data_IF_088090606524
#
_entry.id   IF_088090606524
#
_cell.length_a   1.000
_cell.length_b   1.000
_cell.length_c   1.000
_cell.angle_alpha   90.00
_cell.angle_beta   90.00
_cell.angle_gamma   90.00
#
_symmetry.space_group_name_H-M   'P 1'
#
loop_
_entity.id
_entity.type
_entity.pdbx_description
1 polymer ?
#
# COMPACT_ATOMS: atom_id res chain seq x y z
N UNK A 1 -0.47 -27.00 -30.99
CA UNK A 1 -0.95 -25.88 -31.42
C UNK A 1 -0.84 -24.91 -30.70
N UNK A 2 0.12 -24.28 -30.36
CA UNK A 2 0.13 -22.74 -30.27
C UNK A 2 -0.98 -22.14 -30.29
N UNK A 3 -2.04 -21.69 -29.70
CA UNK A 3 -3.12 -20.97 -29.25
C UNK A 3 -2.43 -19.33 -29.54
N UNK A 4 -2.55 -18.87 -30.55
CA UNK A 4 -2.33 -17.33 -30.57
C UNK A 4 -3.69 -16.61 -29.76
N UNK A 5 -2.73 -15.85 -28.81
CA UNK A 5 -3.67 -14.72 -28.05
C UNK A 5 -4.68 -14.17 -29.26
N UNK A 6 -5.78 -13.80 -28.85
CA UNK A 6 -6.71 -13.11 -29.59
C UNK A 6 -6.86 -11.71 -29.63
N UNK A 7 -5.36 -10.89 -30.24
CA UNK A 7 -5.30 -9.71 -30.08
C UNK A 7 -6.67 -9.12 -30.77
N UNK A 8 -7.00 -8.14 -29.78
CA UNK A 8 -7.95 -7.19 -30.46
C UNK A 8 -9.11 -7.70 -30.12
N UNK A 9 -9.50 -9.06 -28.98
CA UNK A 9 -10.76 -9.37 -29.24
C UNK A 9 -10.98 -9.64 -28.04
N UNK A 10 -10.09 -9.71 -26.70
CA UNK A 10 -10.06 -9.52 -25.25
C UNK A 10 -10.22 -8.47 -24.82
N UNK A 11 -10.72 -7.78 -23.18
CA UNK A 11 -10.29 -7.09 -22.76
C UNK A 11 -9.88 -7.67 -21.72
N UNK A 12 -9.11 -7.36 -21.14
CA UNK A 12 -8.06 -7.65 -19.65
C UNK A 12 -8.38 -6.63 -18.37
N UNK A 13 -9.07 -7.28 -17.65
CA UNK A 13 -9.60 -6.46 -16.57
C UNK A 13 -9.06 -6.90 -15.17
N UNK A 14 -7.51 -5.98 -14.58
CA UNK A 14 -7.44 -6.30 -13.48
C UNK A 14 -8.28 -6.49 -12.30
N UNK A 15 -8.12 -7.77 -11.24
CA UNK A 15 -9.01 -7.88 -10.30
C UNK A 15 -7.55 -7.92 -8.58
N UNK A 16 -8.45 -7.03 -8.21
CA UNK A 16 -7.62 -6.47 -7.17
C UNK A 16 -8.30 -6.67 -5.43
N UNK A 17 -7.54 -6.75 -4.67
CA UNK A 17 -8.36 -7.04 -3.36
C UNK A 17 -8.94 -5.97 -2.69
N UNK A 18 -10.17 -6.39 -2.17
CA UNK A 18 -11.14 -4.93 -1.62
C UNK A 18 -10.71 -3.70 -1.34
N UNK A 19 -10.79 -2.93 -1.95
CA UNK A 19 -10.29 -1.20 -1.21
C UNK A 19 -11.15 -1.04 -0.28
N UNK A 20 -10.43 -0.15 0.76
CA UNK A 20 -10.78 0.10 2.06
C UNK A 20 -12.58 0.78 1.52
N UNK A 21 -12.86 1.10 0.70
CA UNK A 21 -14.06 1.77 0.55
C UNK A 21 -15.20 0.49 0.49
N UNK A 22 -14.88 -0.49 -0.61
CA UNK A 22 -15.29 -1.75 -0.64
C UNK A 22 -15.71 -2.58 0.62
N UNK A 23 -14.70 -2.86 1.32
CA UNK A 23 -15.04 -3.23 3.00
C UNK A 23 -15.42 -2.99 4.09
N UNK A 24 -15.94 -0.94 3.76
CA UNK A 24 -16.82 -0.56 4.88
C UNK A 24 -17.97 -0.91 4.59
N UNK A 25 -18.40 -0.76 3.11
CA UNK A 25 -19.60 -0.81 2.31
C UNK A 25 -20.18 -2.51 3.02
N UNK A 26 -19.77 -3.02 3.41
CA UNK A 26 -20.07 -4.55 3.54
C UNK A 26 -19.81 -4.74 5.48
N UNK A 27 -19.09 -4.16 5.78
CA UNK A 27 -18.24 -4.68 7.43
C UNK A 27 -18.98 -3.66 8.78
N UNK A 28 -19.34 -2.53 8.18
CA UNK A 28 -19.80 -1.56 8.92
C UNK A 28 -21.20 -1.27 8.98
N UNK A 29 -21.53 -0.70 9.83
CA UNK A 29 -23.34 -0.16 9.94
C UNK A 29 -23.35 0.74 8.92
N UNK A 30 -24.32 0.88 8.31
CA UNK A 30 -24.60 2.00 7.29
C UNK A 30 -24.30 3.71 7.60
N UNK A 31 -24.69 4.20 8.59
CA UNK A 31 -24.04 5.47 9.23
C UNK A 31 -22.69 5.61 9.12
N UNK A 32 -21.92 4.69 9.00
CA UNK A 32 -20.37 4.79 9.46
C UNK A 32 -20.13 4.74 7.77
N UNK A 33 -20.69 3.89 7.20
CA UNK A 33 -20.65 4.29 5.16
C UNK A 33 -21.15 5.69 5.03
N UNK A 34 -22.06 6.09 5.27
CA UNK A 34 -22.28 7.43 5.10
C UNK A 34 -21.50 8.83 5.51
N UNK A 35 -21.04 8.43 7.06
CA UNK A 35 -20.21 9.00 7.02
C UNK A 35 -18.72 9.50 6.65
N UNK A 36 -18.46 8.15 5.91
CA UNK A 36 -17.79 8.46 5.00
C UNK A 36 -17.52 9.26 3.73
N UNK A 37 -18.68 8.67 3.08
CA UNK A 37 -18.92 9.21 1.48
C UNK A 37 -19.35 10.82 1.63
N UNK A 38 -19.95 11.03 3.02
CA UNK A 38 -20.50 12.33 3.09
C UNK A 38 -19.38 13.42 3.65
N UNK A 39 -18.22 12.88 3.64
CA UNK A 39 -16.43 13.07 4.73
C UNK A 39 -17.00 13.75 5.81
N UNK A 40 -18.16 13.38 6.34
CA UNK A 40 -18.27 14.11 8.07
C UNK A 40 -16.99 13.68 9.00
N UNK A 41 -16.61 15.25 9.03
CA UNK A 41 -15.44 15.55 9.95
C UNK A 41 -16.18 15.85 11.74
N UNK A 42 -16.62 14.75 12.20
CA UNK A 42 -17.03 14.95 13.47
C UNK A 42 -15.92 13.90 14.23
N UNK A 43 -15.83 13.83 15.63
CA UNK A 43 -14.67 13.27 16.95
C UNK A 43 -15.01 11.62 16.41
N UNK A 44 -16.69 11.43 16.41
CA UNK A 44 -17.53 10.33 16.58
C UNK A 44 -17.34 9.44 14.85
N UNK A 45 -17.21 10.48 13.67
CA UNK A 45 -17.05 9.87 12.77
C UNK A 45 -15.39 8.94 12.30
N UNK A 46 -14.86 10.24 13.05
CA UNK A 46 -13.50 9.74 12.83
C UNK A 46 -13.40 8.55 13.64
N UNK A 47 -13.68 8.54 14.91
CA UNK A 47 -13.49 6.97 15.82
C UNK A 47 -13.89 5.87 15.48
N UNK A 48 -14.85 5.95 14.26
CA UNK A 48 -15.64 5.05 13.88
C UNK A 48 -14.70 4.64 12.76
N UNK A 49 -14.66 4.93 11.59
CA UNK A 49 -13.75 4.88 10.28
C UNK A 49 -12.49 4.50 10.92
N UNK A 50 -11.94 5.33 11.74
CA UNK A 50 -10.68 4.51 12.35
C UNK A 50 -10.47 3.29 12.63
N UNK A 51 -12.00 2.97 13.49
CA UNK A 51 -11.42 1.29 14.05
C UNK A 51 -12.04 0.29 12.97
N UNK A 52 -12.23 0.73 12.03
CA UNK A 52 -12.54 0.48 10.70
C UNK A 52 -11.60 0.16 10.36
N UNK A 53 -10.67 1.34 10.14
CA UNK A 53 -9.23 1.28 9.17
C UNK A 53 -8.02 -0.16 10.16
N UNK A 54 -8.25 -0.22 11.28
CA UNK A 54 -7.57 -0.86 11.73
C UNK A 54 -7.98 -2.31 12.11
N UNK A 55 -9.31 -2.19 11.59
CA UNK A 55 -9.62 -4.10 11.36
C UNK A 55 -9.52 -4.27 10.23
N UNK A 56 -9.91 -3.18 9.39
CA UNK A 56 -9.25 -3.66 7.39
C UNK A 56 -7.50 -3.87 7.77
N UNK A 57 -7.02 -3.26 8.50
CA UNK A 57 -5.62 -3.53 8.26
C UNK A 57 -5.40 -5.04 8.50
N UNK A 58 -5.88 -5.59 9.58
CA UNK A 58 -5.69 -7.28 10.05
C UNK A 58 -6.13 -8.06 9.19
N UNK A 59 -7.42 -7.91 8.45
CA UNK A 59 -8.79 -8.50 7.44
C UNK A 59 -8.26 -8.54 5.89
N UNK A 60 -7.34 -7.09 5.87
CA UNK A 60 -7.24 -7.30 4.20
C UNK A 60 -8.46 -7.07 3.76
N UNK A 61 -8.18 -7.07 1.98
CA UNK A 61 -9.10 -6.71 1.02
C UNK A 61 -9.20 -8.15 0.20
N UNK A 62 -8.75 -9.43 0.91
CA UNK A 62 -9.33 -10.73 0.69
C UNK A 62 -10.70 -11.18 0.57
N UNK A 63 -11.47 -11.59 -0.28
CA UNK A 63 -13.05 -11.54 -0.01
C UNK A 63 -13.74 -12.59 0.99
N UNK A 64 -12.76 -14.00 0.63
CA UNK A 64 -12.66 -15.19 1.77
C UNK A 64 -12.19 -14.48 3.23
N UNK A 65 -11.67 -13.51 3.58
CA UNK A 65 -11.27 -13.22 4.96
C UNK A 65 -11.85 -12.21 5.20
N UNK A 66 -12.60 -11.35 4.31
CA UNK A 66 -13.74 -10.13 4.57
C UNK A 66 -15.00 -10.98 4.78
N UNK A 67 -15.22 -11.82 4.10
CA UNK A 67 -16.53 -13.12 4.31
C UNK A 67 -16.31 -13.60 5.49
N UNK A 68 -15.32 -14.08 5.87
CA UNK A 68 -15.46 -14.87 7.54
C UNK A 68 -15.21 -13.79 8.58
N UNK A 69 -15.02 -12.08 8.40
CA UNK A 69 -14.91 -11.41 9.53
C UNK A 69 -16.50 -10.75 9.34
N UNK A 70 -17.20 -10.70 8.51
CA UNK A 70 -18.02 -10.36 8.38
C UNK A 70 -19.37 -11.51 8.71
N UNK A 71 -19.26 -12.51 8.62
CA UNK A 71 -20.14 -13.58 9.48
C UNK A 71 -20.79 -13.32 10.44
N UNK A 72 -22.31 -13.51 10.75
CA UNK A 72 -22.46 -13.66 11.72
C UNK A 72 -22.80 -14.47 12.64
N UNK A 73 -22.59 -14.47 13.77
CA UNK A 73 -22.80 -15.68 14.80
C UNK A 73 -21.80 -15.94 15.21
N UNK A 74 -20.18 -15.36 14.34
CA UNK A 74 -19.05 -15.66 15.02
C UNK A 74 -18.73 -14.76 16.16
N UNK A 75 -17.97 -15.31 16.96
CA UNK A 75 -17.25 -14.36 18.35
C UNK A 75 -15.86 -14.01 17.69
N UNK A 76 -15.64 -12.70 18.13
CA UNK A 76 -14.61 -12.13 18.18
C UNK A 76 -13.23 -12.98 17.89
N UNK A 77 -12.94 -13.85 18.64
CA UNK A 77 -12.00 -14.96 18.97
C UNK A 77 -12.11 -15.98 17.60
N UNK A 78 -13.39 -15.84 16.65
CA UNK A 78 -13.81 -17.17 16.15
C UNK A 78 -13.31 -16.16 14.62
N UNK A 79 -13.74 -15.11 14.49
CA UNK A 79 -13.42 -13.96 13.58
C UNK A 79 -11.83 -13.86 13.22
N UNK A 80 -11.36 -13.74 14.57
CA UNK A 80 -9.80 -13.94 14.23
C UNK A 80 -8.98 -14.58 13.26
N UNK A 81 -9.44 -16.13 14.44
CA UNK A 81 -8.60 -17.26 14.14
C UNK A 81 -9.17 -17.53 12.67
N UNK A 82 -10.35 -17.63 12.19
CA UNK A 82 -10.79 -17.85 10.42
C UNK A 82 -10.13 -16.82 9.40
N UNK A 83 -9.71 -15.53 10.18
CA UNK A 83 -9.25 -14.60 9.20
C UNK A 83 -7.47 -15.38 9.00
N UNK A 84 -7.08 -15.32 10.25
CA UNK A 84 -5.72 -15.82 9.95
C UNK A 84 -5.24 -17.33 9.74
N UNK A 85 -6.73 -18.01 9.73
CA UNK A 85 -6.63 -19.50 8.83
C UNK A 85 -6.30 -19.26 7.57
N UNK A 86 -7.55 -18.49 6.87
CA UNK A 86 -7.52 -18.30 5.32
C UNK A 86 -6.67 -17.54 4.80
N UNK A 87 -5.41 -16.54 5.78
CA UNK A 87 -4.36 -16.00 5.26
C UNK A 87 -2.89 -16.90 5.18
N UNK A 88 -3.10 -17.93 6.23
CA UNK A 88 -2.16 -18.98 6.06
C UNK A 88 -2.39 -19.82 4.97
N UNK A 89 -3.97 -20.49 4.60
CA UNK A 89 -4.11 -21.03 3.29
C UNK A 89 -4.21 -20.49 2.18
N UNK A 90 -4.18 -18.99 1.83
CA UNK A 90 -3.64 -18.19 0.51
C UNK A 90 -2.06 -17.98 0.75
N UNK A 91 -1.13 -17.75 1.44
CA UNK A 91 0.10 -17.91 1.00
C UNK A 91 0.44 -19.17 1.11
N UNK A 92 0.42 -20.49 1.31
CA UNK A 92 0.70 -21.45 1.51
C UNK A 92 0.16 -22.06 0.15
N UNK A 93 -1.14 -21.73 -0.80
CA UNK A 93 -1.20 -22.08 -2.16
C UNK A 93 -0.36 -21.02 -2.88
N UNK A 94 -0.16 -19.53 -2.87
CA UNK A 94 0.64 -18.82 -3.75
C UNK A 94 1.84 -19.31 -3.87
N UNK A 95 2.54 -20.03 -2.37
CA UNK A 95 3.90 -20.57 -2.71
C UNK A 95 3.93 -21.64 -3.02
N UNK A 96 2.96 -22.78 -3.43
CA UNK A 96 3.12 -23.74 -4.12
C UNK A 96 2.81 -23.45 -5.50
N UNK A 97 2.35 -22.61 -5.65
CA UNK A 97 2.01 -21.83 -7.60
C UNK A 97 3.41 -21.67 -8.04
N UNK A 98 4.48 -21.12 -6.99
CA UNK A 98 5.43 -20.78 -7.51
C UNK A 98 6.41 -21.67 -8.39
N UNK A 99 6.13 -22.61 -7.83
CA UNK A 99 7.02 -23.96 -8.54
C UNK A 99 6.21 -24.11 -9.70
N UNK A 100 4.70 -24.13 -10.46
CA UNK A 100 4.60 -24.11 -11.84
C UNK A 100 4.97 -23.82 -12.68
N UNK A 101 5.49 -22.71 -12.67
CA UNK A 101 5.62 -21.94 -13.99
C UNK A 101 7.23 -21.32 -13.87
N UNK A 102 7.89 -21.23 -12.48
CA UNK A 102 9.34 -21.04 -12.60
C UNK A 102 10.71 -21.98 -12.20
N UNK A 103 10.11 -23.67 -12.35
CA UNK A 103 11.30 -24.82 -12.01
C UNK A 103 11.59 -24.23 -10.85
N UNK A 104 12.12 -25.17 -10.07
CA UNK A 104 11.90 -25.54 -8.60
C UNK A 104 13.02 -24.09 -7.58
N UNK A 105 14.16 -23.91 -8.51
CA UNK A 105 15.09 -23.21 -7.69
C UNK A 105 14.72 -21.66 -7.86
N UNK A 106 13.81 -21.29 -9.00
CA UNK A 106 13.42 -19.98 -9.24
C UNK A 106 11.98 -19.99 -8.22
N UNK A 107 11.30 -21.36 -8.16
CA UNK A 107 10.07 -20.81 -6.86
C UNK A 107 10.59 -21.08 -5.62
N UNK A 108 11.80 -21.30 -5.12
CA UNK A 108 12.77 -20.90 -4.33
C UNK A 108 12.90 -19.36 -3.71
N UNK A 109 13.88 -18.75 -4.97
CA UNK A 109 13.35 -17.13 -4.78
C UNK A 109 12.78 -16.56 -4.85
N UNK A 110 11.83 -17.14 -5.55
CA UNK A 110 10.65 -16.25 -5.53
C UNK A 110 9.54 -16.14 -3.67
N UNK A 111 9.70 -17.15 -3.24
CA UNK A 111 8.74 -17.31 -2.23
C UNK A 111 9.72 -16.73 -1.56
N UNK A 112 11.30 -16.69 -1.46
CA UNK A 112 12.26 -16.53 -0.31
C UNK A 112 12.25 -14.61 -0.49
N UNK A 113 11.96 -14.19 -1.82
CA UNK A 113 11.81 -12.62 -1.96
C UNK A 113 10.03 -12.00 -1.54
N UNK A 114 9.00 -13.22 -1.59
CA UNK A 114 7.92 -12.44 -0.98
C UNK A 114 8.39 -12.60 0.33
N UNK A 115 8.46 -13.62 1.03
CA UNK A 115 8.49 -13.59 2.29
C UNK A 115 8.97 -12.60 2.86
N UNK A 116 10.21 -12.16 2.34
CA UNK A 116 11.50 -10.86 2.99
C UNK A 116 10.41 -9.62 2.50
N UNK A 117 9.54 -9.39 2.13
CA UNK A 117 8.88 -8.25 1.93
C UNK A 117 8.43 -7.35 3.23
N UNK A 118 7.79 -8.03 4.35
CA UNK A 118 7.77 -7.37 5.63
C UNK A 118 8.76 -6.66 6.13
N UNK A 119 9.63 -7.65 6.20
CA UNK A 119 11.14 -7.38 6.65
C UNK A 119 11.90 -6.37 6.06
N UNK A 120 11.62 -6.39 5.01
CA UNK A 120 12.01 -4.67 3.96
C UNK A 120 11.75 -3.57 4.68
N UNK A 121 10.40 -3.81 4.72
CA UNK A 121 9.97 -2.38 4.85
C UNK A 121 9.61 -2.27 6.57
N UNK A 122 9.58 -3.27 7.29
CA UNK A 122 10.03 -2.69 8.91
C UNK A 122 11.03 -2.51 8.92
N UNK A 123 12.09 -2.53 8.07
CA UNK A 123 13.52 -1.98 8.12
C UNK A 123 13.71 -0.29 7.96
N UNK A 124 12.37 0.05 6.84
CA UNK A 124 12.19 1.32 6.76
C UNK A 124 11.93 2.62 7.96
N UNK A 125 11.68 1.86 9.16
CA UNK A 125 11.04 2.35 10.47
C UNK A 125 12.32 2.98 11.19
N UNK A 126 13.59 2.96 10.91
CA UNK A 126 14.78 3.44 11.29
C UNK A 126 15.62 4.41 10.34
N UNK A 127 14.96 4.95 9.20
CA UNK A 127 15.54 5.06 8.17
C UNK A 127 16.96 4.84 7.53
N UNK A 128 17.21 3.56 7.91
CA UNK A 128 18.69 2.70 7.61
C UNK A 128 18.34 2.13 5.86
N UNK A 129 16.78 1.82 5.84
CA UNK A 129 16.39 1.49 4.17
C UNK A 129 15.26 2.15 3.39
N UNK A 130 15.69 2.72 2.86
CA UNK A 130 14.38 3.66 1.88
C UNK A 130 13.97 2.72 0.72
N UNK A 131 14.71 1.44 0.00
CA UNK A 131 14.69 0.85 -1.35
C UNK A 131 14.65 -0.61 -0.58
N UNK A 132 14.36 -1.35 -1.36
CA UNK A 132 14.87 -2.66 -1.43
C UNK A 132 16.17 -3.13 -1.30
N UNK A 133 16.36 -4.05 -0.83
CA UNK A 133 18.00 -4.19 -0.56
C UNK A 133 18.35 -5.76 -1.18
N UNK A 134 18.93 -5.62 -2.34
CA UNK A 134 19.30 -7.35 -3.19
C UNK A 134 20.02 -7.98 -1.88
N UNK A 135 20.71 -7.62 -1.24
CA UNK A 135 21.42 -8.70 -0.44
C UNK A 135 21.13 -8.59 1.04
N UNK A 136 20.70 -10.14 1.29
CA UNK A 136 20.53 -10.79 2.00
C UNK A 136 19.12 -11.52 2.36
N UNK A 137 18.47 -11.39 1.02
CA UNK A 137 16.75 -12.45 1.07
C UNK A 137 17.31 -13.83 0.71
N UNK A 138 18.35 -13.55 -0.83
CA UNK A 138 19.28 -15.17 -0.97
C UNK A 138 20.69 -14.67 -0.71
N UNK A 139 21.22 -16.14 0.09
CA UNK A 139 22.25 -16.44 0.30
C UNK A 139 23.49 -16.47 -1.07
N UNK A 140 24.17 -15.79 -1.42
CA UNK A 140 25.13 -15.41 -2.24
C UNK A 140 24.68 -14.77 -3.15
N UNK A 141 23.02 -13.93 -3.65
CA UNK A 141 23.19 -13.22 -4.11
C UNK A 141 22.41 -11.88 -3.12
N UNK A 142 23.13 -11.01 -4.38
CA UNK A 142 23.37 -9.61 -3.96
C UNK A 142 23.25 -8.29 -4.85
N UNK A 143 22.97 -8.60 -5.74
CA UNK A 143 22.47 -7.56 -7.21
C UNK A 143 21.04 -8.16 -7.97
N UNK A 144 20.51 -6.73 -8.38
CA UNK A 144 19.07 -6.77 -8.86
C UNK A 144 18.78 -7.86 -10.08
N UNK A 145 19.88 -8.25 -10.79
CA UNK A 145 20.08 -8.85 -11.88
C UNK A 145 20.04 -10.74 -11.43
N UNK A 146 20.87 -10.72 -10.36
CA UNK A 146 20.01 -12.14 -10.09
C UNK A 146 18.68 -12.42 -9.37
N UNK A 147 18.25 -11.33 -8.61
CA UNK A 147 16.71 -11.41 -8.30
C UNK A 147 15.67 -10.82 -9.16
N UNK A 148 16.13 -10.21 -10.10
CA UNK A 148 15.01 -10.31 -11.13
C UNK A 148 14.17 -10.96 -11.81
N UNK A 149 14.75 -12.02 -11.88
CA UNK A 149 12.94 -13.25 -12.47
C UNK A 149 12.30 -13.13 -11.13
N UNK A 150 13.05 -13.76 -10.54
CA UNK A 150 11.98 -13.63 -9.14
C UNK A 150 10.77 -12.20 -8.59
N UNK A 151 11.62 -11.47 -8.70
CA UNK A 151 10.95 -9.97 -8.77
C UNK A 151 9.69 -9.76 -9.68
N UNK A 152 10.25 -9.37 -10.97
CA UNK A 152 8.71 -9.52 -12.25
C UNK A 152 8.40 -10.25 -12.57
N UNK A 153 8.12 -12.02 -11.47
CA UNK A 153 7.30 -13.04 -11.80
C UNK A 153 5.94 -12.18 -11.07
N UNK A 154 6.76 -12.00 -9.53
CA UNK A 154 5.75 -11.35 -8.51
C UNK A 154 5.09 -9.91 -8.67
N UNK A 155 5.82 -9.44 -9.82
CA UNK A 155 5.12 -8.31 -10.42
C UNK A 155 3.95 -8.41 -11.59
N UNK A 156 4.23 -9.73 -11.79
CA UNK A 156 3.55 -9.57 -13.19
C UNK A 156 2.29 -10.29 -13.04
N UNK A 157 2.58 -11.72 -11.73
CA UNK A 157 1.50 -12.26 -11.16
C UNK A 157 0.54 -11.33 -10.18
N UNK A 158 0.65 -9.77 -10.09
CA UNK A 158 -0.22 -9.11 -9.39
C UNK A 158 0.36 -8.76 -7.83
N UNK A 159 1.12 -9.98 -7.13
CA UNK A 159 1.44 -10.43 -6.02
C UNK A 159 2.02 -9.02 -5.09
N UNK A 160 2.69 -8.42 -6.07
CA UNK A 160 3.89 -6.65 -5.59
C UNK A 160 3.28 -6.10 -6.58
N UNK A 161 3.68 -4.79 -5.98
CA UNK A 161 3.63 -3.43 -6.84
C UNK A 161 5.45 -3.17 -6.34
N UNK A 162 5.49 -2.47 -7.72
CA UNK A 162 6.97 -0.98 -7.28
C UNK A 162 6.86 -0.07 -7.00
N UNK A 163 6.92 0.92 -6.09
CA UNK A 163 7.21 1.52 -6.04
C UNK A 163 8.74 2.90 -6.22
N UNK A 164 9.47 3.40 -7.16
CA UNK A 164 10.42 4.08 -7.71
C UNK A 164 10.58 5.78 -7.00
N UNK A 165 11.50 5.53 -6.78
CA UNK A 165 12.27 7.29 -6.11
C UNK A 165 12.45 7.41 -7.33
N UNK A 166 12.19 8.68 -7.45
CA UNK A 166 12.72 9.92 -7.93
C UNK A 166 13.96 10.57 -6.75
N UNK A 167 15.18 10.77 -7.48
CA UNK A 167 16.07 11.71 -6.30
C UNK A 167 16.80 12.90 -7.07
N UNK A 168 15.78 13.63 -7.79
CA UNK A 168 15.70 15.23 -8.55
C UNK A 168 14.33 15.66 -8.42
N UNK A 169 14.12 17.11 -8.59
CA UNK A 169 12.85 17.63 -8.83
C UNK A 169 11.93 16.89 -9.93
N UNK A 170 10.81 16.17 -9.26
CA UNK A 170 10.01 15.26 -10.15
C UNK A 170 9.09 16.33 -11.63
N UNK A 171 8.96 16.13 -12.55
CA UNK A 171 8.89 16.17 -13.41
C UNK A 171 7.99 15.59 -14.57
N UNK A 172 6.71 15.66 -15.20
CA UNK A 172 6.39 14.70 -16.35
C UNK A 172 6.98 14.43 -17.53
N UNK A 173 7.45 13.25 -18.02
CA UNK A 173 6.82 12.13 -17.75
C UNK A 173 7.55 11.41 -16.20
N UNK A 174 7.24 11.11 -15.44
CA UNK A 174 7.89 10.61 -14.47
C UNK A 174 8.27 9.54 -14.35
N UNK A 175 8.18 8.42 -15.49
CA UNK A 175 8.60 6.73 -15.54
C UNK A 175 9.92 7.27 -16.10
N UNK A 176 10.06 8.29 -17.11
CA UNK A 176 11.58 8.63 -17.74
C UNK A 176 12.78 8.89 -16.51
N UNK A 177 12.32 9.06 -15.39
CA UNK A 177 13.36 9.52 -14.05
C UNK A 177 13.65 8.84 -13.33
N UNK A 178 13.34 7.09 -13.42
CA UNK A 178 13.47 6.28 -12.60
C UNK A 178 14.71 5.68 -12.75
N UNK A 179 15.58 4.58 -11.94
CA UNK A 179 16.23 3.49 -11.87
C UNK A 179 15.40 2.10 -11.66
N UNK A 180 15.51 1.53 -13.00
CA UNK A 180 14.92 0.13 -12.76
C UNK A 180 15.46 -0.70 -11.54
N UNK A 181 16.57 -0.50 -11.10
CA UNK A 181 17.01 -1.56 -9.79
C UNK A 181 16.86 -0.74 -8.85
N UNK A 182 16.13 0.17 -8.18
CA UNK A 182 16.13 1.24 -7.52
C UNK A 182 14.21 1.14 -7.18
N UNK A 183 13.65 0.58 -6.10
CA UNK A 183 12.68 0.67 -5.61
C UNK A 183 11.75 0.02 -4.60
N UNK A 184 10.96 0.30 -4.07
CA UNK A 184 10.10 -0.37 -2.59
C UNK A 184 9.55 -1.17 -3.32
N UNK A 185 9.38 -2.42 -2.56
CA UNK A 185 8.45 -3.90 -2.81
C UNK A 185 7.27 -3.67 -2.10
N UNK A 186 5.95 -3.60 -2.06
CA UNK A 186 4.57 -3.41 -1.37
C UNK A 186 3.82 -4.69 -1.56
N UNK A 187 3.21 -5.12 -1.05
CA UNK A 187 2.61 -6.58 -1.27
C UNK A 187 1.39 -6.28 -1.74
N UNK A 188 0.58 -6.89 -2.12
CA UNK A 188 -0.88 -6.62 -3.11
C UNK A 188 -1.87 -6.68 -2.09
N UNK A 189 -1.67 -6.89 -0.55
CA UNK A 189 -2.89 -7.11 0.30
C UNK A 189 -1.96 -6.56 1.70
N UNK A 190 -2.84 -5.79 2.30
CA UNK A 190 -2.33 -5.61 4.03
C UNK A 190 -2.39 -6.27 4.99
N UNK A 191 -3.51 -6.76 4.60
CA UNK A 191 -3.79 -8.28 5.43
C UNK A 191 -2.74 -9.39 5.39
N UNK A 192 -2.62 -9.75 4.37
CA UNK A 192 -1.57 -10.47 3.97
C UNK A 192 -0.10 -10.13 4.40
N UNK A 193 0.43 -8.90 4.38
CA UNK A 193 1.29 -8.19 4.93
C UNK A 193 1.53 -8.53 6.09
N UNK A 194 0.00 -7.78 7.23
CA UNK A 194 0.21 -7.96 8.64
C UNK A 194 0.44 -9.64 8.94
N UNK A 195 0.21 -10.67 8.11
CA UNK A 195 -0.04 -11.96 8.54
C UNK A 195 1.50 -12.42 8.28
N UNK A 196 2.26 -12.06 7.72
CA UNK A 196 3.61 -12.49 6.98
C UNK A 196 4.38 -11.48 8.21
N UNK A 197 3.96 -10.15 8.52
CA UNK A 197 4.98 -9.96 9.58
C UNK A 197 4.70 -10.51 10.81
N UNK A 198 3.87 -11.11 11.19
CA UNK A 198 3.86 -11.98 12.61
C UNK A 198 2.83 -11.05 13.22
N UNK A 199 2.25 -10.33 12.83
CA UNK A 199 1.52 -9.06 13.31
C UNK A 199 0.09 -9.66 14.07
N UNK A 200 -0.14 -9.54 15.09
CA UNK A 200 -2.16 -10.09 16.00
C UNK A 200 -3.03 -9.05 15.54
N UNK A 201 -4.40 -9.34 15.97
CA UNK A 201 -5.15 -8.53 15.97
C UNK A 201 -5.06 -7.26 16.96
N UNK A 202 -4.53 -7.76 18.25
CA UNK A 202 -4.08 -7.03 18.95
C UNK A 202 -3.25 -5.87 18.60
N UNK A 203 -2.00 -6.10 18.34
CA UNK A 203 -0.79 -5.42 17.68
C UNK A 203 -1.28 -4.43 16.24
N UNK A 204 -2.53 -4.65 15.83
CA UNK A 204 -3.72 -3.60 14.48
C UNK A 204 -4.17 -2.82 15.41
N UNK A 205 -4.61 -3.31 16.25
CA UNK A 205 -5.56 -2.10 17.32
C UNK A 205 -4.57 -1.11 17.71
N UNK A 206 -3.73 -1.71 18.54
CA UNK A 206 -2.50 -1.11 19.62
C UNK A 206 -2.59 -0.02 18.84
N UNK A 207 -2.27 1.71 19.21
CA UNK A 207 -2.17 2.69 18.28
C UNK A 207 -0.30 2.98 18.81
N UNK A 208 -0.07 2.30 19.81
CA UNK A 208 1.82 2.79 20.14
C UNK A 208 2.83 2.02 19.29
N UNK A 209 2.59 1.25 18.50
CA UNK A 209 3.45 0.05 17.95
C UNK A 209 4.33 0.76 16.50
N UNK A 210 5.56 0.67 17.03
CA UNK A 210 6.57 1.66 16.08
C UNK A 210 6.21 0.59 14.72
N UNK A 211 5.94 -0.37 14.37
CA UNK A 211 5.41 -0.99 12.94
C UNK A 211 4.64 -0.49 12.10
N UNK A 212 3.65 0.04 12.91
CA UNK A 212 2.66 0.29 11.99
C UNK A 212 2.62 1.65 10.72
N UNK A 213 4.24 2.42 10.61
CA UNK A 213 4.25 3.27 9.28
C UNK A 213 4.19 2.18 8.31
N UNK A 214 5.05 0.92 7.85
CA UNK A 214 4.89 0.10 6.78
C UNK A 214 3.68 0.01 6.31
N UNK A 215 2.80 -0.60 7.22
CA UNK A 215 1.81 -0.98 6.53
C UNK A 215 0.50 -0.14 6.55
N UNK A 216 0.94 1.52 7.05
CA UNK A 216 0.19 2.44 6.46
C UNK A 216 0.42 2.29 5.08
N UNK A 217 1.76 2.55 4.47
CA UNK A 217 2.27 2.90 3.25
C UNK A 217 2.08 1.93 2.58
N UNK A 218 1.85 0.79 2.62
CA UNK A 218 1.16 -0.43 2.10
C UNK A 218 -0.02 -0.33 1.46
N UNK A 219 -1.00 0.35 2.74
CA UNK A 219 -2.17 0.53 2.18
C UNK A 219 -2.55 1.35 1.38
N UNK A 220 -2.01 2.23 1.54
CA UNK A 220 -2.20 3.42 0.57
C UNK A 220 -1.38 3.42 -0.69
N UNK A 221 -0.17 2.65 -0.82
CA UNK A 221 0.04 2.07 -2.33
C UNK A 221 -1.90 1.31 -2.87
N UNK A 222 -1.46 0.00 -2.05
CA UNK A 222 -2.73 -0.58 -2.50
C UNK A 222 -3.93 0.49 -3.15
N UNK A 223 -4.46 1.22 -2.43
CA UNK A 223 -5.56 1.84 -2.84
C UNK A 223 -5.01 2.89 -4.28
N UNK A 224 -3.89 3.71 -4.11
CA UNK A 224 -3.37 4.15 -5.39
C UNK A 224 -3.50 2.89 -6.28
N UNK A 225 -3.15 2.14 -6.56
CA UNK A 225 -3.34 0.72 -7.49
C UNK A 225 -4.50 0.50 -7.99
N UNK A 226 -5.34 0.14 -7.25
CA UNK A 226 -6.27 -0.20 -6.58
C UNK A 226 -7.65 0.69 -8.09
N UNK A 227 -7.17 1.99 -8.00
CA UNK A 227 -7.33 3.38 -8.64
C UNK A 227 -6.76 3.55 -10.25
N UNK A 228 -6.32 2.37 -10.30
CA UNK A 228 -6.15 2.67 -11.85
C UNK A 228 -4.45 3.14 -12.29
N UNK A 229 -3.66 3.15 -10.99
CA UNK A 229 -2.17 4.22 -11.25
C UNK A 229 -1.01 2.53 -11.40
N UNK A 230 -0.80 2.52 -12.29
CA UNK A 230 -0.41 1.05 -12.92
C UNK A 230 1.65 0.93 -12.36
N UNK A 231 2.14 2.51 -12.16
CA UNK A 231 3.31 2.56 -11.48
C UNK A 231 2.50 3.81 -10.65
N UNK A 232 3.54 3.69 -9.04
CA UNK A 232 3.62 4.43 -8.26
C UNK A 232 5.46 4.90 -7.74
N UNK A 233 5.38 6.47 -8.01
CA UNK A 233 6.72 7.05 -7.47
C UNK A 233 6.54 7.59 -6.29
N UNK A 234 8.16 7.78 -5.67
CA UNK A 234 8.10 8.31 -4.20
C UNK A 234 9.46 9.41 -4.82
N UNK A 235 9.61 10.26 -3.67
CA UNK A 235 10.87 11.35 -3.87
C UNK A 235 11.13 11.13 -2.16
N UNK A 236 12.83 11.61 -2.89
CA UNK A 236 14.03 11.25 -2.30
C UNK A 236 15.22 12.25 -2.01
N UNK A 237 15.79 12.95 -1.43
CA UNK A 237 16.77 13.73 -1.36
C UNK A 237 17.47 14.10 -0.22
N UNK A 238 19.00 13.92 0.05
CA UNK A 238 19.54 13.74 1.44
C UNK A 238 18.76 12.83 2.29
N UNK A 239 18.26 13.25 3.26
CA UNK A 239 17.75 12.80 4.45
C UNK A 239 16.01 12.92 4.37
N UNK A 240 15.76 13.79 3.24
CA UNK A 240 13.78 13.97 3.24
C UNK A 240 13.86 12.71 2.17
N UNK A 241 12.40 12.33 2.82
CA UNK A 241 11.84 11.36 1.75
C UNK A 241 10.07 12.40 2.25
N UNK A 242 9.61 11.68 0.13
CA UNK A 242 7.95 11.84 0.43
C UNK A 242 7.84 10.21 -0.22
N UNK A 243 6.74 9.64 0.66
CA UNK A 243 6.37 8.60 -0.11
C UNK A 243 5.42 8.24 -1.27
N UNK A 244 4.81 9.22 -1.72
CA UNK A 244 4.04 9.11 -2.69
C UNK A 244 4.54 10.36 -3.79
N UNK A 245 5.01 10.26 -4.77
CA UNK A 245 5.06 11.70 -5.66
C UNK A 245 3.40 10.89 -6.98
N UNK A 246 2.40 11.91 -6.92
CA UNK A 246 1.33 11.70 -8.11
C UNK A 246 1.18 12.51 -8.98
N UNK A 247 0.94 12.37 -10.28
CA UNK A 247 0.76 13.54 -11.06
C UNK A 247 -0.57 13.49 -11.58
N UNK A 248 -1.11 14.94 -11.30
CA UNK A 248 -2.90 15.37 -11.30
C UNK A 248 -3.02 14.91 -12.58
N UNK A 249 -4.18 15.34 -13.05
CA UNK A 249 -5.19 15.25 -14.40
C UNK A 249 -4.90 16.73 -14.93
N UNK A 250 -3.88 17.37 -14.39
CA UNK A 250 -3.84 18.85 -14.71
C UNK A 250 -2.23 19.12 -14.90
N UNK A 251 -1.92 18.06 -14.84
CA UNK A 251 0.11 17.53 -14.84
C UNK A 251 0.65 17.99 -14.11
N UNK A 252 0.39 18.35 -12.91
CA UNK A 252 0.93 19.14 -11.64
C UNK A 252 1.11 17.82 -10.93
N UNK A 253 2.30 18.01 -10.36
CA UNK A 253 3.19 16.93 -9.15
C UNK A 253 2.92 17.20 -7.98
N UNK A 254 1.91 15.89 -7.66
CA UNK A 254 1.36 16.38 -5.85
C UNK A 254 2.30 15.52 -4.89
N UNK A 255 3.09 15.77 -4.20
CA UNK A 255 3.66 15.84 -2.90
C UNK A 255 2.93 14.65 -2.36
N UNK A 256 2.86 13.58 -1.51
CA UNK A 256 2.05 12.64 -0.34
C UNK A 256 2.51 11.55 0.18
N UNK A 257 2.53 12.80 2.06
CA UNK A 257 3.28 12.03 3.09
C UNK A 257 2.41 11.27 3.82
N UNK A 258 2.65 10.00 4.30
CA UNK A 258 2.37 9.16 4.80
C UNK A 258 2.82 8.74 6.21
N UNK A 259 1.64 9.61 7.20
CA UNK A 259 2.03 8.97 8.80
C UNK A 259 0.72 8.24 9.47
N UNK A 260 1.10 7.08 10.36
CA UNK A 260 0.69 6.60 11.09
C UNK A 260 0.29 7.21 12.34
N UNK A 261 0.58 7.84 12.74
CA UNK A 261 0.35 8.51 13.79
C UNK A 261 -0.46 10.00 13.72
N UNK A 262 -0.26 10.43 15.16
CA UNK A 262 -2.24 11.30 15.38
C UNK A 262 -1.17 13.17 14.90
N UNK A 263 0.21 12.65 15.60
CA UNK A 263 1.02 14.08 15.74
C UNK A 263 2.12 13.90 15.27
N UNK A 264 2.26 14.22 14.15
CA UNK A 264 3.43 13.87 12.66
C UNK A 264 4.27 15.44 12.49
N UNK A 265 5.09 15.39 13.00
CA UNK A 265 6.02 16.53 11.86
C UNK A 265 6.35 16.00 10.46
N UNK A 266 5.88 16.68 9.63
CA UNK A 266 6.03 16.62 7.81
C UNK A 266 7.35 17.05 7.70
N UNK A 267 8.56 16.73 8.44
CA UNK A 267 10.07 17.84 8.06
C UNK A 267 9.99 17.63 6.37
N UNK A 268 10.43 16.34 5.72
CA UNK A 268 10.28 16.18 4.30
C UNK A 268 9.68 16.83 3.51
N UNK A 269 7.80 16.66 3.91
CA UNK A 269 7.09 17.53 2.85
C UNK A 269 6.99 19.06 3.18
N UNK A 270 7.34 20.00 4.41
CA UNK A 270 7.49 21.26 4.72
C UNK A 270 9.08 21.47 3.64
N UNK A 271 9.96 20.82 3.53
CA UNK A 271 10.90 21.02 2.55
C UNK A 271 10.79 20.56 1.41
N UNK A 272 9.89 19.64 1.16
CA UNK A 272 9.64 19.83 -0.75
C UNK A 272 8.87 21.00 -1.29
N UNK A 273 7.58 21.36 -0.17
CA UNK A 273 7.16 22.54 -0.37
C UNK A 273 7.76 23.64 -0.53
N UNK A 274 8.53 24.14 0.27
CA UNK A 274 9.33 25.24 0.50
C UNK A 274 10.33 24.75 -0.67
N UNK A 275 10.91 23.97 -1.67
CA UNK A 275 11.87 24.17 -2.20
C UNK A 275 11.16 23.96 -4.00
N UNK A 276 9.89 23.68 -3.98
CA UNK A 276 9.52 23.00 -5.29
C UNK A 276 7.92 23.81 -5.67
N UNK A 277 7.81 24.40 -4.52
CA UNK A 277 6.48 25.16 -4.01
C UNK A 277 5.10 24.59 -4.91
N UNK A 278 4.85 23.15 -5.22
CA UNK A 278 3.33 22.33 -5.52
C UNK A 278 2.27 23.23 -5.02
N UNK A 279 1.42 23.11 -6.35
CA UNK A 279 0.41 24.39 -6.13
C UNK A 279 -0.77 23.13 -4.74
N UNK A 280 -0.53 21.54 -4.62
CA UNK A 280 -1.13 21.37 -3.77
C UNK A 280 -0.13 19.63 -3.45
N UNK A 281 -0.58 20.14 -1.77
CA UNK A 281 0.69 19.09 -1.14
C UNK A 281 -0.45 18.33 0.06
N UNK A 282 -0.41 17.14 -0.02
CA UNK A 282 -1.28 15.61 0.78
C UNK A 282 -0.42 15.34 1.83
N UNK A 283 -1.23 15.41 2.82
CA UNK A 283 -1.06 14.38 4.10
C UNK A 283 -1.53 13.92 4.21
N UNK A 284 -1.32 12.41 4.84
CA UNK A 284 -2.26 11.19 5.67
C UNK A 284 -1.98 11.20 6.75
N UNK A 285 -2.87 11.07 7.58
CA UNK A 285 -2.64 10.81 9.29
C UNK A 285 -3.23 10.26 10.15
N UNK A 286 -3.29 9.81 11.05
CA UNK A 286 -4.47 9.26 12.06
C UNK A 286 -4.92 9.93 12.82
N UNK A 287 -5.31 11.40 12.30
CA UNK A 287 -6.18 12.12 12.70
C UNK A 287 -7.30 12.33 12.41
N UNK A 288 -7.91 13.19 12.40
CA UNK A 288 -8.96 14.27 11.68
C UNK A 288 -8.15 15.00 10.57
N UNK A 289 -8.76 15.60 9.60
CA UNK A 289 -8.11 16.29 8.76
C UNK A 289 -8.17 17.82 8.89
N UNK A 290 -7.43 18.84 7.95
CA UNK A 290 -7.48 20.20 7.65
C UNK A 290 -6.42 20.48 6.64
N UNK A 291 -7.33 21.95 6.27
CA UNK A 291 -6.82 22.56 5.10
C UNK A 291 -6.13 23.67 5.17
N UNK A 292 -5.02 23.51 5.02
CA UNK A 292 -4.16 24.79 5.08
C UNK A 292 -2.91 25.09 3.98
N UNK A 293 -3.22 26.66 3.35
CA UNK A 293 -2.68 26.94 2.10
C UNK A 293 -2.77 25.55 1.00
N UNK A 294 -1.76 25.24 0.63
CA UNK A 294 -1.51 24.26 -0.67
C UNK A 294 -1.30 23.14 0.54
N UNK A 295 -1.41 22.73 1.37
CA UNK A 295 -1.33 21.47 2.19
C UNK A 295 -2.95 21.09 2.61
N UNK A 296 -3.13 19.75 1.99
CA UNK A 296 -4.38 18.93 2.51
C UNK A 296 -3.92 18.14 3.61
N UNK A 297 -4.49 18.14 4.67
CA UNK A 297 -4.53 16.65 5.33
C UNK A 297 -5.52 16.31 5.75
N UNK A 298 -5.20 15.19 5.47
CA UNK A 298 -6.77 13.92 5.68
C UNK A 298 -6.18 12.66 6.60
N UNK A 299 -7.37 12.11 7.00
CA UNK A 299 -7.60 11.30 7.81
C UNK A 299 -6.73 9.69 6.71
N UNK A 300 -6.14 8.92 7.67
CA UNK A 300 -5.45 8.02 7.04
C UNK A 300 -6.37 6.91 6.06
N UNK A 301 -7.50 6.77 6.92
CA UNK A 301 -8.74 5.96 5.47
C UNK A 301 -8.81 7.05 4.53
N UNK A 302 -9.19 7.75 4.25
CA UNK A 302 -9.56 8.73 2.96
C UNK A 302 -8.15 8.45 1.68
N UNK A 303 -7.46 7.53 1.67
CA UNK A 303 -6.72 7.30 0.84
C UNK A 303 -7.03 6.88 -0.51
N UNK A 304 -8.15 6.67 -0.48
CA UNK A 304 -8.97 6.64 -2.00
C UNK A 304 -9.21 7.95 -2.55
N UNK A 305 -9.48 8.75 -1.36
CA UNK A 305 -9.82 10.23 -2.22
C UNK A 305 -8.10 10.64 -2.58
N UNK A 306 -6.64 10.74 -2.57
CA UNK A 306 -5.64 11.43 -2.89
C UNK A 306 -6.05 11.78 -4.53
N UNK A 307 -6.31 10.52 -5.25
CA UNK A 307 -6.64 11.21 -6.57
C UNK A 307 -7.82 11.63 -7.14
N UNK A 308 -8.92 12.04 -6.39
CA UNK A 308 -9.85 13.43 -6.25
C UNK A 308 -9.58 14.21 -5.98
N UNK A 309 -8.46 14.97 -4.28
CA UNK A 309 -8.41 15.89 -4.05
C UNK A 309 -7.36 16.73 -5.14
N UNK A 310 -6.63 15.63 -6.08
CA UNK A 310 -5.56 16.31 -7.08
C UNK A 310 -6.44 16.48 -8.36
N UNK A 311 -7.65 16.12 -8.48
CA UNK A 311 -8.50 17.01 -9.61
C UNK A 311 -8.79 18.25 -9.47
N UNK A 312 -9.40 18.59 -7.86
CA UNK A 312 -9.85 19.78 -7.41
C UNK A 312 -8.87 21.36 -7.08
N UNK A 313 -7.54 20.51 -7.02
CA UNK A 313 -6.75 22.15 -6.57
C UNK A 313 -6.99 23.54 -7.09
N UNK A 314 -8.20 23.54 -7.74
CA UNK A 314 -8.38 25.31 -8.53
C UNK A 314 -9.78 25.49 -8.60
N UNK A 315 -10.34 25.61 -7.17
CA UNK A 315 -11.51 26.78 -6.73
C UNK A 315 -11.29 27.73 -5.74
#
# INVERSE_FOLDING_TARGET
MLRSFPVGRVELMDLFPLTFEEYINTAVPQIVVSAFHDRLDTSESHRQLWSALLEYFYVGGMPEAVNNWITPDHSLVERVANVKNVHRNLIDSYTRDFGKYSGPVNAQHTETVFRNIPLQLGKSIDDSVKRFRFRGPIKGKNRYSELRGPIDWLAKAKLVSKNYPITHEPKPPLNVQIKENLFKLFLFDVGLLGHLAGMSYEDQREQTTTFKGFIAENFVQNELIAQGLNQTYSWEQNMAQIEFIIRNNQGDIVPVEVKSGKRTKAKSLTSYIDRYKPKLAIKLIGARGEKHDVLTTLPLYYASAILEESRYSQS
#
